data_IF_159079353876
#
_entry.id   IF_159079353876
#
_cell.length_a   1.000
_cell.length_b   1.000
_cell.length_c   1.000
_cell.angle_alpha   90.00
_cell.angle_beta   90.00
_cell.angle_gamma   90.00
#
_symmetry.space_group_name_H-M   'P 1'
#
loop_
_entity.id
_entity.type
_entity.pdbx_description
1 polymer ?
#
# COMPACT_ATOMS: atom_id res chain seq x y z
N UNK A 1 42.34 -9.72 -13.87
CA UNK A 1 41.92 -9.20 -12.65
C UNK A 1 41.00 -8.64 -12.67
N UNK A 2 39.84 -10.14 -12.21
CA UNK A 2 38.55 -9.79 -11.75
C UNK A 2 38.58 -8.69 -10.63
N UNK A 3 37.66 -7.45 -10.97
CA UNK A 3 37.52 -6.53 -9.94
C UNK A 3 35.91 -7.06 -9.40
N UNK A 4 36.04 -7.61 -8.14
CA UNK A 4 35.33 -8.13 -6.87
C UNK A 4 34.27 -6.99 -6.73
N UNK A 5 33.48 -6.48 -7.63
CA UNK A 5 32.71 -5.19 -7.14
C UNK A 5 31.66 -5.46 -5.66
N UNK A 6 31.94 -5.58 -4.89
CA UNK A 6 31.66 -5.34 -3.84
C UNK A 6 29.99 -4.74 -3.59
N UNK A 7 29.54 -5.83 -4.13
CA UNK A 7 27.52 -5.69 -4.51
C UNK A 7 27.07 -4.90 -3.08
N UNK A 8 27.16 -3.47 -2.78
CA UNK A 8 26.46 -2.92 -1.71
C UNK A 8 25.24 -3.07 -1.80
N UNK A 9 24.56 -3.38 -0.77
CA UNK A 9 22.95 -3.61 -0.71
C UNK A 9 22.66 -2.34 -1.17
N UNK A 10 21.07 -2.24 -1.65
CA UNK A 10 20.48 -0.66 -1.48
C UNK A 10 20.87 0.13 0.04
N UNK A 11 21.19 1.39 -0.30
CA UNK A 11 21.04 2.14 0.69
C UNK A 11 20.10 2.50 1.40
N UNK A 12 19.37 2.98 2.52
CA UNK A 12 18.09 3.42 3.24
C UNK A 12 18.13 4.52 2.39
N UNK A 13 18.81 5.63 2.29
CA UNK A 13 19.14 7.06 1.31
C UNK A 13 18.61 6.66 0.03
N UNK A 14 18.73 5.45 -0.42
CA UNK A 14 18.27 5.45 -2.38
C UNK A 14 17.10 4.96 -2.19
N UNK A 15 16.99 4.11 -1.09
CA UNK A 15 14.93 2.87 -1.03
C UNK A 15 14.45 4.76 -0.89
N UNK A 16 14.59 5.55 -0.24
CA UNK A 16 13.83 6.69 0.25
C UNK A 16 13.26 7.15 -1.17
N UNK A 17 14.63 7.86 -1.57
CA UNK A 17 14.56 8.77 -2.88
C UNK A 17 13.61 7.77 -4.09
N UNK A 18 13.80 6.73 -3.90
CA UNK A 18 13.01 5.58 -5.28
C UNK A 18 11.47 5.80 -4.62
N UNK A 19 11.07 5.48 -3.29
CA UNK A 19 10.21 5.90 -2.86
C UNK A 19 9.12 7.40 -2.95
N UNK A 20 9.70 8.08 -2.29
CA UNK A 20 9.83 9.61 -2.88
C UNK A 20 9.19 10.10 -4.29
N UNK A 21 10.12 9.64 -5.24
CA UNK A 21 10.04 9.81 -6.56
C UNK A 21 8.94 9.04 -7.00
N UNK A 22 8.53 7.93 -6.25
CA UNK A 22 7.37 7.09 -6.93
C UNK A 22 5.30 7.53 -6.51
N UNK A 23 5.67 8.25 -5.36
CA UNK A 23 4.76 9.52 -4.82
C UNK A 23 4.50 10.64 -5.54
N UNK A 24 5.85 11.59 -5.72
CA UNK A 24 5.93 12.75 -6.90
C UNK A 24 5.33 12.49 -8.17
N UNK A 25 5.78 11.10 -8.55
CA UNK A 25 5.21 11.05 -10.05
C UNK A 25 4.22 10.24 -10.08
N UNK A 26 3.04 9.81 -9.42
CA UNK A 26 1.96 9.15 -8.82
C UNK A 26 1.12 8.83 -10.13
N UNK A 27 0.96 9.97 -10.87
CA UNK A 27 -0.23 10.51 -11.81
C UNK A 27 0.19 9.63 -13.03
N UNK A 28 1.73 9.37 -13.14
CA UNK A 28 2.30 9.25 -14.75
C UNK A 28 2.65 7.32 -14.76
N UNK A 29 2.81 7.24 -15.60
CA UNK A 29 3.57 5.34 -15.63
C UNK A 29 4.75 5.81 -15.30
N UNK A 30 5.15 5.28 -14.51
CA UNK A 30 6.66 5.15 -13.91
C UNK A 30 6.87 3.56 -14.29
N UNK A 31 8.32 4.04 -15.01
CA UNK A 31 8.71 2.31 -15.45
C UNK A 31 9.89 1.41 -14.63
N UNK A 32 9.91 0.53 -14.75
CA UNK A 32 11.05 -0.33 -13.63
C UNK A 32 12.20 -0.06 -14.20
N UNK A 33 12.94 0.65 -15.36
CA UNK A 33 14.27 1.13 -16.02
C UNK A 33 14.40 2.23 -15.37
N UNK A 34 13.78 3.14 -15.53
CA UNK A 34 13.82 4.68 -14.74
C UNK A 34 14.20 4.58 -13.33
N UNK A 35 13.18 3.45 -12.49
CA UNK A 35 13.76 3.55 -10.96
C UNK A 35 15.10 2.94 -10.87
N UNK A 36 15.73 2.00 -11.66
CA UNK A 36 16.84 1.26 -11.85
C UNK A 36 17.93 1.96 -11.51
N UNK A 37 17.73 2.75 -12.99
CA UNK A 37 19.27 3.72 -13.23
C UNK A 37 19.05 4.66 -12.21
N UNK A 38 17.71 5.27 -11.43
CA UNK A 38 18.32 6.05 -10.33
C UNK A 38 18.86 5.29 -9.26
N UNK A 39 18.59 4.07 -9.09
CA UNK A 39 19.35 3.60 -7.95
C UNK A 39 21.16 2.79 -8.06
N UNK A 40 21.16 3.17 -9.72
CA UNK A 40 22.40 2.72 -10.11
C UNK A 40 22.65 1.24 -10.52
N UNK A 41 21.31 -0.03 -10.45
CA UNK A 41 21.16 -0.98 -10.69
C UNK A 41 20.98 -1.30 -12.01
N UNK A 42 20.90 -2.62 -12.25
CA UNK A 42 20.37 -3.41 -13.75
C UNK A 42 18.84 -3.27 -12.99
N UNK A 43 17.99 -3.31 -14.23
CA UNK A 43 16.35 -3.91 -13.60
C UNK A 43 16.05 -4.70 -12.81
N UNK A 44 16.36 -5.89 -13.44
CA UNK A 44 16.46 -7.55 -13.16
C UNK A 44 17.28 -6.80 -11.93
N UNK A 45 18.26 -6.51 -10.98
CA UNK A 45 18.93 -6.78 -9.74
C UNK A 45 17.82 -6.04 -9.12
N UNK A 46 17.66 -4.50 -9.65
CA UNK A 46 16.46 -3.78 -8.71
C UNK A 46 15.03 -4.40 -8.59
N UNK A 47 14.87 -4.69 -9.38
CA UNK A 47 13.38 -5.09 -9.39
C UNK A 47 13.68 -6.62 -8.10
N UNK A 48 14.47 -7.94 -7.71
CA UNK A 48 14.80 -8.15 -6.91
C UNK A 48 15.27 -7.54 -5.50
N UNK A 49 15.92 -7.14 -5.50
CA UNK A 49 16.79 -6.21 -4.63
C UNK A 49 15.44 -5.43 -3.59
N UNK A 50 14.35 -4.70 -4.57
CA UNK A 50 13.13 -4.09 -3.91
C UNK A 50 12.25 -5.06 -3.08
N UNK A 51 12.25 -5.94 -4.04
CA UNK A 51 11.15 -6.85 -3.75
C UNK A 51 11.53 -8.12 -2.33
N UNK A 52 12.78 -8.00 -2.10
CA UNK A 52 13.50 -8.64 -0.90
C UNK A 52 13.58 -7.55 -0.13
N UNK A 53 13.73 -6.04 0.08
CA UNK A 53 13.58 -5.71 1.05
C UNK A 53 12.06 -4.92 1.12
N UNK A 54 11.05 -4.71 0.43
CA UNK A 54 9.59 -4.09 0.67
C UNK A 54 8.99 -5.37 0.86
N UNK A 55 9.32 -6.50 0.28
CA UNK A 55 8.47 -7.65 0.69
C UNK A 55 7.76 -8.40 -0.50
N UNK A 56 7.71 -7.15 -1.26
CA UNK A 56 6.53 -7.19 -2.75
C UNK A 56 7.04 -7.01 -3.44
N UNK A 57 6.97 -7.14 -5.21
CA UNK A 57 7.48 -6.53 -6.31
C UNK A 57 7.13 -4.92 -6.60
N UNK A 58 8.21 -4.45 -7.21
CA UNK A 58 7.98 -3.02 -7.03
C UNK A 58 6.86 -2.26 -7.80
N UNK A 59 6.22 -3.57 -9.17
CA UNK A 59 5.09 -3.21 -9.60
C UNK A 59 3.49 -3.12 -8.90
N UNK A 60 4.12 -4.31 -8.11
CA UNK A 60 2.87 -4.42 -7.02
C UNK A 60 2.67 -2.83 -5.84
N UNK A 61 3.91 -2.62 -5.63
CA UNK A 61 3.98 -1.34 -4.89
C UNK A 61 3.61 -0.06 -5.35
N UNK A 62 3.52 0.20 -6.45
CA UNK A 62 3.22 1.13 -6.96
C UNK A 62 1.95 1.46 -7.25
N UNK A 63 1.40 -0.14 -7.65
CA UNK A 63 -0.03 0.11 -7.61
C UNK A 63 -0.71 0.43 -6.63
N UNK A 64 -0.17 -0.23 -5.27
CA UNK A 64 -0.78 -0.13 -4.04
C UNK A 64 -0.82 1.26 -3.96
N UNK A 65 0.35 2.48 -3.79
CA UNK A 65 0.31 3.59 -3.58
C UNK A 65 -0.32 4.65 -4.66
N UNK A 66 -1.02 4.11 -5.90
CA UNK A 66 -1.68 4.64 -6.75
C UNK A 66 -3.20 4.82 -6.30
N UNK A 67 -3.35 3.22 -5.84
CA UNK A 67 -5.14 3.38 -5.43
C UNK A 67 -4.93 3.79 -3.78
N UNK A 68 -3.94 3.76 -3.07
CA UNK A 68 -4.56 4.61 -1.56
C UNK A 68 -4.81 6.01 -1.98
N UNK A 69 -3.79 6.97 -3.07
CA UNK A 69 -4.09 8.03 -3.26
C UNK A 69 -5.60 8.39 -4.34
N UNK A 70 -6.26 7.20 -4.85
CA UNK A 70 -6.82 6.91 -6.05
C UNK A 70 -8.30 7.17 -4.94
N UNK A 71 -8.20 6.22 -3.78
CA UNK A 71 -9.03 6.93 -2.51
C UNK A 71 -9.45 7.98 -1.86
N UNK A 72 -8.69 9.02 -1.64
CA UNK A 72 -8.53 10.20 -1.52
C UNK A 72 -9.01 11.04 -2.56
N UNK A 73 -8.92 11.02 -3.89
CA UNK A 73 -9.75 11.54 -5.43
C UNK A 73 -10.81 11.13 -4.87
N UNK A 74 -11.22 9.91 -4.59
CA UNK A 74 -12.88 9.50 -5.31
C UNK A 74 -13.82 10.12 -3.60
N UNK A 75 -12.92 10.45 -2.58
CA UNK A 75 -13.61 10.80 -1.47
C UNK A 75 -13.94 12.94 -1.25
N UNK A 76 -12.79 12.71 -2.64
CA UNK A 76 -13.49 14.23 -3.00
C UNK A 76 -14.17 14.81 -3.52
N UNK A 77 -14.82 13.56 -4.33
CA UNK A 77 -16.18 13.42 -5.18
C UNK A 77 -15.80 13.37 -6.68
N UNK A 78 -14.49 13.27 -6.76
CA UNK A 78 -13.93 12.66 -8.46
C UNK A 78 -15.17 11.01 -8.87
N UNK A 79 -15.26 11.69 -10.27
CA UNK A 79 -15.81 10.10 -10.82
C UNK A 79 -15.05 9.24 -10.89
N UNK A 80 -15.27 7.63 -10.65
CA UNK A 80 -14.42 6.55 -10.50
C UNK A 80 -13.56 6.64 -12.51
N UNK A 81 -14.20 6.66 -12.96
CA UNK A 81 -13.65 6.55 -14.37
C UNK A 81 -12.82 7.71 -14.56
N UNK A 82 -12.87 8.91 -13.93
CA UNK A 82 -11.80 10.33 -14.20
C UNK A 82 -10.21 10.12 -13.09
N UNK A 83 -10.29 9.39 -12.11
CA UNK A 83 -9.66 8.72 -11.34
C UNK A 83 -9.29 7.87 -11.96
N UNK A 84 -9.88 6.61 -12.20
CA UNK A 84 -8.58 5.46 -13.01
C UNK A 84 -8.14 5.59 -14.00
N UNK A 85 -8.51 7.14 -14.91
CA UNK A 85 -7.62 7.61 -16.02
C UNK A 85 -6.62 8.80 -15.01
N UNK A 86 -6.80 9.55 -14.16
CA UNK A 86 -5.84 10.24 -13.43
C UNK A 86 -4.31 9.49 -13.17
N UNK A 87 -4.67 8.09 -12.54
CA UNK A 87 -3.79 7.42 -11.76
C UNK A 87 -2.99 6.63 -12.88
N UNK A 88 -3.55 6.95 -14.37
CA UNK A 88 -2.59 5.93 -15.21
C UNK A 88 -3.06 4.48 -15.22
N UNK A 89 -4.03 4.38 -14.94
CA UNK A 89 -4.56 2.96 -14.89
C UNK A 89 -4.95 2.58 -16.78
N UNK A 90 -4.96 1.03 -16.68
CA UNK A 90 -4.73 0.92 -18.27
C UNK A 90 -6.51 0.84 -18.78
N UNK A 91 -7.09 0.61 -17.46
CA UNK A 91 -8.33 0.40 -17.91
C UNK A 91 -9.18 0.42 -16.60
N UNK A 92 -10.49 0.96 -16.84
CA UNK A 92 -11.88 0.81 -15.23
C UNK A 92 -11.83 -0.43 -15.06
N UNK A 93 -12.01 -1.03 -16.04
CA UNK A 93 -12.08 -2.76 -14.71
C UNK A 93 -11.34 -3.05 -14.33
N UNK A 94 -9.73 -3.11 -14.37
CA UNK A 94 -8.74 -3.10 -14.02
C UNK A 94 -8.54 -2.50 -12.92
N UNK A 95 -8.51 -1.09 -13.09
CA UNK A 95 -8.91 -0.23 -11.31
C UNK A 95 -9.38 -0.91 -10.45
N UNK A 96 -10.90 -1.29 -11.02
CA UNK A 96 -12.27 -1.56 -10.06
C UNK A 96 -11.89 -3.29 -9.50
N UNK A 97 -11.52 -3.88 -10.33
CA UNK A 97 -10.74 -5.18 -10.00
C UNK A 97 -9.07 -4.87 -8.61
N UNK A 98 -8.28 -3.96 -8.91
CA UNK A 98 -7.31 -3.86 -8.39
C UNK A 98 -7.67 -3.19 -6.94
N UNK A 99 -8.42 -2.02 -7.02
CA UNK A 99 -8.94 -1.22 -5.98
C UNK A 99 -9.91 -2.26 -5.07
N UNK A 100 -10.80 -3.45 -5.53
CA UNK A 100 -11.61 -4.18 -4.36
C UNK A 100 -10.68 -5.15 -4.23
N UNK A 101 -9.35 -5.49 -4.96
CA UNK A 101 -8.66 -6.93 -3.98
C UNK A 101 -7.73 -5.73 -2.98
N UNK A 102 -7.72 -4.57 -2.98
CA UNK A 102 -6.90 -3.89 -2.01
C UNK A 102 -7.87 -3.06 -0.81
N UNK A 103 -9.21 -3.03 -0.92
CA UNK A 103 -9.94 -2.36 0.25
C UNK A 103 -11.09 -3.39 0.23
N UNK A 104 -11.14 -4.14 0.00
CA UNK A 104 -12.49 -5.14 -0.04
C UNK A 104 -13.79 -4.81 -0.83
N UNK A 105 -13.93 -3.47 -1.33
CA UNK A 105 -15.08 -2.54 -1.84
C UNK A 105 -14.90 -2.36 -2.90
N UNK A 106 -16.06 -1.85 -3.85
CA UNK A 106 -15.63 -1.37 -5.15
C UNK A 106 -15.63 0.12 -4.59
N UNK A 107 -15.08 0.34 -5.76
CA UNK A 107 -15.02 2.40 -5.45
C UNK A 107 -16.15 3.02 -5.49
N UNK A 108 -17.36 2.57 -5.57
CA UNK A 108 -18.41 2.97 -5.62
C UNK A 108 -19.25 2.94 -4.44
N UNK A 109 -18.86 1.91 -3.81
CA UNK A 109 -19.39 1.65 -2.84
C UNK A 109 -18.56 2.65 -1.30
N UNK A 110 -17.03 2.63 -1.84
CA UNK A 110 -16.14 2.88 -0.56
C UNK A 110 -16.84 4.79 -0.75
N UNK A 111 -17.61 5.17 -1.83
CA UNK A 111 -17.22 6.65 -1.74
C UNK A 111 -18.77 6.87 -1.35
N UNK A 112 -19.18 6.01 -0.77
CA UNK A 112 -20.55 5.88 -0.04
C UNK A 112 -20.39 5.83 1.42
N UNK A 113 -19.85 5.34 1.56
CA UNK A 113 -19.58 5.10 3.34
C UNK A 113 -18.59 5.39 3.86
N UNK A 114 -17.90 5.34 3.04
CA UNK A 114 -16.02 6.10 3.66
C UNK A 114 -16.15 7.48 3.53
N UNK A 115 -16.10 8.47 4.98
CA UNK A 115 -16.13 9.99 5.28
C UNK A 115 -15.21 10.33 5.35
N UNK A 116 -13.87 10.11 5.79
CA UNK A 116 -12.69 10.28 5.65
C UNK A 116 -11.80 9.56 5.49
N UNK A 117 -10.38 9.81 4.81
CA UNK A 117 -8.86 8.77 4.52
C UNK A 117 -8.13 9.90 4.10
N UNK A 118 -7.13 9.57 4.66
CA UNK A 118 -5.61 10.34 4.65
C UNK A 118 -4.70 9.17 3.98
N UNK A 119 -3.89 9.72 3.13
CA UNK A 119 -3.24 8.91 2.44
C UNK A 119 -2.04 8.68 3.45
N UNK A 120 -1.65 6.86 3.45
CA UNK A 120 -0.47 6.88 4.52
C UNK A 120 0.89 7.86 3.25
N UNK A 121 1.83 7.54 4.68
CA UNK A 121 3.34 8.42 3.97
C UNK A 121 3.76 7.35 4.12
N UNK A 122 4.77 6.91 3.19
CA UNK A 122 5.35 5.50 2.71
C UNK A 122 6.48 4.95 3.74
N UNK A 123 5.80 3.83 4.11
CA UNK A 123 6.99 3.63 5.41
C UNK A 123 8.62 2.88 4.31
N UNK A 124 9.46 3.44 5.25
CA UNK A 124 11.02 2.87 4.69
C UNK A 124 11.29 1.70 5.88
N UNK A 125 11.40 0.35 5.38
CA UNK A 125 12.12 -0.61 6.47
C UNK A 125 13.03 -0.22 6.80
N UNK A 126 13.66 -0.56 7.76
CA UNK A 126 15.19 -0.45 8.57
C UNK A 126 15.83 -1.55 8.29
N UNK A 127 16.74 -1.29 6.90
CA UNK A 127 17.40 -2.38 6.17
C UNK A 127 18.99 -2.18 7.06
N UNK A 128 19.48 -0.85 8.11
CA UNK A 128 20.58 -1.27 8.83
C UNK A 128 20.89 -2.94 9.43
N UNK A 129 21.74 -3.60 9.15
CA UNK A 129 22.18 -4.21 9.61
C UNK A 129 21.61 -5.71 9.14
N UNK A 130 20.25 -5.60 8.38
CA UNK A 130 20.27 -6.95 7.69
C UNK A 130 21.28 -7.60 6.46
N UNK A 131 21.53 -8.91 7.21
CA UNK A 131 22.01 -9.84 6.18
C UNK A 131 21.13 -10.35 5.31
N UNK A 132 20.87 -9.67 4.15
CA UNK A 132 20.12 -10.22 3.04
C UNK A 132 20.45 -12.06 2.75
N UNK A 133 19.17 -12.65 3.45
CA UNK A 133 19.58 -13.93 3.22
C UNK A 133 18.54 -14.49 1.74
N UNK A 134 19.54 -14.75 0.75
CA UNK A 134 18.41 -15.17 -0.56
C UNK A 134 18.11 -16.33 -0.25
N UNK A 135 16.70 -16.23 -0.33
CA UNK A 135 15.72 -17.35 -0.04
C UNK A 135 14.80 -17.77 0.98
N UNK A 136 15.49 -16.75 2.02
CA UNK A 136 14.42 -17.22 3.13
C UNK A 136 13.05 -16.68 3.64
N UNK A 137 11.69 -17.26 4.17
CA UNK A 137 10.73 -16.50 4.04
C UNK A 137 9.50 -15.03 3.97
N UNK A 138 8.70 -15.54 2.98
CA UNK A 138 7.69 -15.51 2.43
C UNK A 138 6.91 -14.95 3.15
N UNK A 139 6.69 -14.59 4.18
CA UNK A 139 5.92 -13.91 5.09
C UNK A 139 6.37 -12.00 5.19
N UNK A 140 5.89 -11.38 3.98
CA UNK A 140 6.51 -9.77 4.80
C UNK A 140 5.57 -9.42 5.35
N UNK A 141 5.90 -8.31 6.63
CA UNK A 141 5.53 -7.74 7.41
C UNK A 141 4.16 -6.78 6.20
N UNK A 142 4.59 -6.47 5.44
CA UNK A 142 3.62 -5.55 4.59
C UNK A 142 2.47 -6.43 4.26
N UNK A 143 3.08 -7.34 3.27
CA UNK A 143 1.48 -8.28 2.86
C UNK A 143 0.27 -8.83 4.26
N UNK A 144 0.84 -8.70 5.63
CA UNK A 144 0.18 -9.27 6.46
C UNK A 144 -0.39 -7.93 6.74
N UNK A 145 -0.08 -6.55 6.63
CA UNK A 145 -0.77 -5.71 7.47
C UNK A 145 -1.94 -5.24 6.14
N UNK A 146 -1.48 -5.44 5.12
CA UNK A 146 -2.52 -5.38 4.35
C UNK A 146 -3.79 -5.96 3.97
N UNK A 147 -3.18 -7.56 4.20
CA UNK A 147 -4.68 -8.42 4.08
C UNK A 147 -5.77 -8.46 5.66
N UNK A 148 -4.71 -7.49 6.72
CA UNK A 148 -5.65 -7.38 8.11
C UNK A 148 -6.54 -6.16 7.94
N UNK A 149 -5.61 -5.27 7.36
CA UNK A 149 -6.61 -4.04 6.69
C UNK A 149 -7.90 -3.93 5.81
N UNK A 150 -7.38 -5.33 5.15
CA UNK A 150 -8.31 -5.44 3.98
C UNK A 150 -9.77 -6.01 4.64
N UNK A 151 -9.16 -7.10 5.44
CA UNK A 151 -9.92 -8.38 6.35
C UNK A 151 -11.43 -7.21 7.43
N UNK A 152 -10.66 -6.28 7.79
CA UNK A 152 -11.86 -5.02 8.74
C UNK A 152 -11.98 -4.33 7.82
N UNK A 153 -11.75 -3.68 6.81
CA UNK A 153 -12.51 -2.88 6.14
C UNK A 153 -13.87 -3.76 5.10
N UNK A 154 -13.30 -4.83 4.83
CA UNK A 154 -14.35 -5.76 4.20
C UNK A 154 -15.36 -6.45 5.20
N UNK A 155 -15.36 -6.25 6.72
CA UNK A 155 -16.59 -6.21 7.54
C UNK A 155 -17.13 -5.36 7.77
N UNK A 156 -16.44 -4.02 8.12
CA UNK A 156 -17.37 -2.97 8.01
C UNK A 156 -17.78 -2.42 6.70
N UNK A 157 -17.56 -3.09 5.60
CA UNK A 157 -18.47 -2.63 4.25
C UNK A 157 -19.58 -3.67 4.43
N UNK A 158 -19.26 -4.85 4.81
CA UNK A 158 -20.32 -5.70 4.58
C UNK A 158 -21.31 -5.60 5.53
N UNK A 159 -21.24 -4.40 6.88
CA UNK A 159 -22.12 -4.01 7.34
C UNK A 159 -22.70 -2.65 7.12
N UNK A 160 -22.56 -2.03 6.55
CA UNK A 160 -22.84 -1.13 5.74
C UNK A 160 -24.09 -1.48 4.33
N UNK A 161 -23.30 -2.42 3.76
CA UNK A 161 -24.35 -3.02 3.06
C UNK A 161 -25.56 -3.78 3.20
N UNK A 162 -25.20 -4.37 4.66
CA UNK A 162 -26.61 -4.50 5.34
C UNK A 162 -27.62 -3.31 6.03
N UNK A 163 -27.02 -2.50 6.21
CA UNK A 163 -27.76 -0.66 6.82
C UNK A 163 -27.25 -1.23 7.89
N UNK A 164 -26.73 -1.95 8.75
CA UNK A 164 -26.28 -1.34 10.15
C UNK A 164 -24.67 -0.28 10.41
N UNK A 165 -24.10 -0.33 9.43
CA UNK A 165 -23.28 0.90 9.50
C UNK A 165 -23.39 1.70 8.21
N UNK A 166 -23.17 3.63 9.05
CA UNK A 166 -23.41 4.34 7.58
C UNK A 166 -21.99 5.51 7.60
N UNK A 167 -21.26 5.08 8.27
CA UNK A 167 -19.98 6.06 8.65
C UNK A 167 -18.48 4.95 8.60
N UNK A 168 -17.76 5.02 8.08
CA UNK A 168 -16.32 4.31 8.36
C UNK A 168 -15.70 4.99 8.11
N UNK A 169 -14.38 5.21 9.34
CA UNK A 169 -13.12 6.12 8.98
C UNK A 169 -12.08 5.52 9.18
N UNK A 170 -10.90 5.84 8.62
CA UNK A 170 -9.68 5.32 8.31
C UNK A 170 -8.60 6.64 8.46
N UNK A 171 -8.05 5.95 9.97
CA UNK A 171 -6.64 6.74 10.29
C UNK A 171 -5.59 6.22 10.10
N UNK A 172 -4.80 6.59 9.12
CA UNK A 172 -3.20 6.31 9.60
C UNK A 172 -2.57 6.86 10.08
N UNK A 173 -1.38 6.52 11.15
CA UNK A 173 -0.37 7.11 12.08
C UNK A 173 1.24 6.82 11.31
N UNK A 174 1.65 8.31 11.44
CA UNK A 174 3.32 7.87 11.13
C UNK A 174 3.95 7.15 11.43
N UNK A 175 3.78 5.69 13.00
CA UNK A 175 4.36 4.81 13.17
C UNK A 175 4.07 3.72 12.82
N UNK A 176 2.89 3.69 11.75
CA UNK A 176 2.42 2.66 10.71
C UNK A 176 1.22 1.71 11.21
N UNK A 177 0.52 2.25 12.44
CA UNK A 177 -0.79 1.93 13.20
C UNK A 177 -1.57 2.46 11.82
N UNK A 178 -2.95 1.58 12.09
CA UNK A 178 -3.85 1.89 11.43
C UNK A 178 -5.05 1.52 12.12
N UNK A 179 -6.35 2.83 12.44
CA UNK A 179 -7.08 2.90 13.30
C UNK A 179 -8.23 2.77 12.11
N UNK A 180 -9.07 1.73 12.51
CA UNK A 180 -10.55 1.87 11.64
C UNK A 180 -11.58 2.03 12.40
N UNK A 181 -12.67 2.67 12.42
CA UNK A 181 -13.77 2.93 13.24
C UNK A 181 -14.61 3.16 12.04
N UNK A 182 -15.72 2.47 12.97
CA UNK A 182 -17.33 2.01 11.93
C UNK A 182 -18.08 2.50 13.13
N UNK A 183 -19.67 3.15 12.45
CA UNK A 183 -20.38 3.36 13.79
C UNK A 183 -21.39 2.09 13.36
N UNK A 184 -21.03 0.68 12.98
CA UNK A 184 -21.81 -0.40 12.88
C UNK A 184 -22.28 -1.23 14.71
N UNK A 185 -22.98 -2.17 14.08
CA UNK A 185 -23.49 -2.90 15.42
C UNK A 185 -21.94 -3.06 16.36
N UNK A 186 -20.83 -3.30 16.21
CA UNK A 186 -19.60 -3.06 17.42
C UNK A 186 -18.92 -4.33 17.02
N UNK A 187 -18.61 -4.10 15.96
CA UNK A 187 -16.86 -4.56 15.30
C UNK A 187 -16.19 -3.35 16.07
N UNK A 188 -15.40 -3.92 17.33
CA UNK A 188 -14.78 -2.91 18.26
C UNK A 188 -13.14 -2.44 17.70
N UNK A 189 -13.60 -1.33 18.08
CA UNK A 189 -11.65 -0.40 17.75
C UNK A 189 -10.45 -1.63 17.29
N UNK A 190 -9.75 -2.09 16.23
CA UNK A 190 -8.98 -2.46 16.07
C UNK A 190 -8.05 -1.71 15.92
N UNK A 191 -7.00 -1.83 16.94
CA UNK A 191 -5.38 -1.12 16.87
C UNK A 191 -4.54 -2.25 16.32
N UNK A 192 -4.27 -1.71 14.91
CA UNK A 192 -2.87 -2.59 14.95
C UNK A 192 -1.57 -1.75 15.47
N UNK A 193 -1.35 -2.08 15.73
CA UNK A 193 0.14 -1.90 16.56
C UNK A 193 1.17 -3.05 16.31
N UNK A 194 2.10 -2.70 15.47
CA UNK A 194 3.18 -3.59 15.48
C UNK A 194 3.06 -5.36 14.86
N UNK A 195 4.35 -5.86 14.19
CA UNK A 195 3.13 -7.20 12.79
C UNK A 195 3.50 -7.93 14.59
N UNK A 196 3.19 -8.10 15.28
CA UNK A 196 3.46 -9.47 16.39
C UNK A 196 1.98 -9.66 17.48
N UNK A 197 1.24 -8.50 17.33
CA UNK A 197 0.42 -8.94 18.57
C UNK A 197 -1.22 -7.80 18.28
N UNK A 198 -2.48 -9.15 17.45
CA UNK A 198 -3.67 -8.38 17.88
C UNK A 198 -4.03 -8.83 19.06
N UNK A 199 -4.16 -7.50 19.19
CA UNK A 199 -5.39 -7.23 20.73
C UNK A 199 -6.52 -7.22 20.54
N UNK A 200 -7.30 -8.13 20.32
CA UNK A 200 -8.76 -7.27 20.34
C UNK A 200 -9.15 -6.78 21.39
N UNK A 201 -9.97 -5.46 21.59
CA UNK A 201 -10.30 -4.93 22.91
C UNK A 201 -11.79 -4.76 22.79
N UNK A 202 -12.64 -5.88 23.40
CA UNK A 202 -13.60 -5.86 23.70
C UNK A 202 -14.47 -4.43 24.43
#
# INVERSE_FOLDING_TARGET
MILYVRRKGMSTEILKEILAYIDEHIYEKISLLELAEMAGYSPFYFSKLFSEIMGMPITGYIRIRKLQYALGSLLEGRKVLDVSLMYAFDSHEGFTRSFTQLFGSTPSKVKKYLTSYKVPEYCVPNIEGRRMRMGADKESLIDNMHQIVYEVLKTSFEEADAGFCTEIDITLYEDGRVKITDNGRGLSLIHISEPTRLQLIS
#
